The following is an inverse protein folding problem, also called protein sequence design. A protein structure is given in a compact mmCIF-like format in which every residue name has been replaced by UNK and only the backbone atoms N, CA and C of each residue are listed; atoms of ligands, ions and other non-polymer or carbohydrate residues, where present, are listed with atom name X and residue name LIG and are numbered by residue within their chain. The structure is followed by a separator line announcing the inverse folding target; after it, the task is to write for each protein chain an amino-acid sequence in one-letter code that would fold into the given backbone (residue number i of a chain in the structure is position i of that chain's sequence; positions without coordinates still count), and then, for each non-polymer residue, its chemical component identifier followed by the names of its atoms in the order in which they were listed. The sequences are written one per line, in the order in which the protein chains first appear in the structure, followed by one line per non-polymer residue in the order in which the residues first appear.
data_IF_905779820708
#
_entry.id   IF_905779820708
#
_cell.length_a   1.000
_cell.length_b   1.000
_cell.length_c   1.000
_cell.angle_alpha   90.00
_cell.angle_beta   90.00
_cell.angle_gamma   90.00
#
_symmetry.space_group_name_H-M   'P 1'
#
loop_
_entity.id
_entity.type
_entity.pdbx_description
1 polymer ?
#
# COMPACT_ATOMS: atom_id res chain seq x y z
N UNK A 1 -2.93 0.35 21.58
CA UNK A 1 -3.67 -0.21 20.55
C UNK A 1 -2.43 -1.05 19.80
N UNK A 2 -1.22 -0.94 19.96
CA UNK A 2 -0.63 -1.79 19.25
C UNK A 2 -0.09 -3.25 20.32
N UNK A 3 -1.17 -3.54 21.30
CA UNK A 3 -1.14 -4.66 22.01
C UNK A 3 -1.61 -5.73 21.68
N UNK A 4 -2.60 -5.26 20.76
CA UNK A 4 -3.82 -6.32 20.28
C UNK A 4 -3.42 -6.94 19.02
N UNK A 5 -2.50 -6.70 18.78
CA UNK A 5 -2.19 -7.42 17.08
C UNK A 5 -0.98 -8.60 17.61
N UNK A 6 -0.46 -8.42 18.90
CA UNK A 6 0.53 -9.28 19.34
C UNK A 6 0.10 -10.93 19.33
N UNK A 7 0.21 -11.73 18.42
CA UNK A 7 -0.45 -13.19 18.27
C UNK A 7 -0.99 -13.52 16.78
N UNK A 8 -1.38 -12.63 15.60
CA UNK A 8 -1.36 -12.81 14.28
C UNK A 8 -0.63 -12.72 13.63
N UNK A 9 0.23 -13.20 12.80
CA UNK A 9 1.32 -12.79 12.00
C UNK A 9 0.45 -12.49 10.61
N UNK A 10 0.11 -11.07 10.59
CA UNK A 10 -0.15 -10.33 9.21
C UNK A 10 0.93 -9.68 8.72
N UNK A 11 0.90 -10.13 7.32
CA UNK A 11 1.92 -10.23 7.06
C UNK A 11 2.29 -8.29 6.82
N UNK A 12 1.65 -7.38 6.66
CA UNK A 12 1.39 -6.47 6.65
C UNK A 12 1.89 -5.70 7.96
N UNK A 13 2.15 -4.26 8.42
CA UNK A 13 1.86 -3.62 9.36
C UNK A 13 0.44 -2.95 9.31
N UNK A 14 -0.28 -2.71 10.50
CA UNK A 14 -1.63 -2.74 10.53
C UNK A 14 -2.04 -1.00 10.26
N UNK A 15 -1.42 -0.67 10.39
CA UNK A 15 -1.41 0.59 9.91
C UNK A 15 -1.57 0.80 7.71
N UNK A 16 -1.45 -0.27 7.33
CA UNK A 16 -1.06 -0.25 6.17
C UNK A 16 -2.43 -1.37 5.72
N UNK A 17 -3.10 -1.47 6.65
CA UNK A 17 -3.82 -3.38 6.23
C UNK A 17 -5.49 -2.75 5.43
N UNK A 18 -4.96 -1.96 4.75
CA UNK A 18 -6.29 -1.51 3.74
C UNK A 18 -6.54 -2.15 2.97
N UNK A 19 -8.31 -3.14 2.58
CA UNK A 19 -8.60 -3.71 1.46
C UNK A 19 -7.67 -3.03 0.11
N UNK A 20 -8.15 -1.36 -0.63
CA UNK A 20 -7.21 -1.17 -1.80
C UNK A 20 -6.09 -0.98 -1.78
N UNK A 21 -5.03 -1.08 -0.55
CA UNK A 21 -3.47 -1.51 -0.22
C UNK A 21 -3.50 -2.86 -0.62
N UNK A 22 -4.14 -3.95 -0.51
CA UNK A 22 -3.99 -5.23 -0.70
C UNK A 22 -4.10 -5.90 -2.07
N UNK A 23 -5.55 -4.86 -2.58
CA UNK A 23 -5.78 -5.03 -3.31
C UNK A 23 -4.36 -5.33 -4.64
N UNK A 24 -3.89 -3.81 -4.63
CA UNK A 24 -3.02 -2.91 -5.71
C UNK A 24 -1.54 -4.11 -5.11
N UNK A 25 -1.15 -4.66 -4.27
CA UNK A 25 -0.41 -5.47 -3.39
C UNK A 25 -0.60 -6.61 -4.63
N UNK A 26 -1.90 -7.66 -4.48
CA UNK A 26 -1.90 -8.62 -5.20
C UNK A 26 -2.02 -8.71 -6.43
N UNK A 27 -2.60 -7.39 -6.92
CA UNK A 27 -2.41 -6.56 -8.71
C UNK A 27 -1.18 -6.58 -9.04
N UNK A 28 0.06 -6.35 -8.06
CA UNK A 28 1.50 -5.97 -8.71
C UNK A 28 1.98 -7.63 -8.35
N UNK A 29 1.52 -8.53 -7.98
CA UNK A 29 2.17 -10.03 -7.79
C UNK A 29 1.40 -10.72 -8.98
N UNK A 30 0.22 -10.42 -9.06
CA UNK A 30 -0.42 -11.25 -10.44
C UNK A 30 0.11 -10.58 -11.83
N UNK A 31 0.63 -9.57 -12.06
CA UNK A 31 1.28 -8.85 -13.08
C UNK A 31 2.76 -8.85 -12.85
N UNK A 32 3.24 -10.01 -12.58
CA UNK A 32 5.01 -10.11 -12.24
C UNK A 32 5.59 -8.83 -11.37
N UNK A 33 5.30 -7.82 -11.24
CA UNK A 33 5.51 -6.45 -10.70
C UNK A 33 6.39 -6.91 -9.44
N UNK A 34 6.23 -8.36 -9.03
CA UNK A 34 6.67 -8.15 -7.43
C UNK A 34 6.00 -9.86 -7.62
N UNK A 35 7.57 -10.92 -6.49
CA UNK A 35 7.55 -12.17 -6.41
C UNK A 35 7.09 -12.45 -5.01
N UNK A 36 7.36 -11.83 -4.14
CA UNK A 36 6.37 -12.29 -2.19
C UNK A 36 6.16 -10.98 -1.84
N UNK A 37 4.95 -11.23 -1.44
CA UNK A 37 4.22 -10.21 -0.30
C UNK A 37 5.36 -8.88 0.13
N UNK A 38 6.54 -8.88 0.42
CA UNK A 38 7.46 -7.83 1.41
C UNK A 38 7.63 -7.03 -0.56
N UNK A 39 7.99 -7.93 -1.19
CA UNK A 39 8.25 -7.11 -2.53
C UNK A 39 6.80 -5.97 -3.19
N UNK A 40 5.68 -6.35 -2.65
CA UNK A 40 4.52 -6.24 -3.45
C UNK A 40 4.58 -5.18 -2.49
N UNK A 41 4.72 -5.07 -1.21
CA UNK A 41 4.43 -3.58 -0.33
C UNK A 41 5.56 -2.71 -0.14
N UNK A 42 6.83 -3.30 -1.01
CA UNK A 42 7.71 -1.81 -0.89
C UNK A 42 7.55 -1.74 -2.55
N UNK A 43 7.24 -1.98 -3.59
CA UNK A 43 6.49 -1.48 -4.43
C UNK A 43 5.12 -0.60 -4.62
N UNK A 44 4.64 -1.14 -3.32
CA UNK A 44 3.04 -0.51 -3.03
C UNK A 44 3.87 1.15 -3.09
N UNK A 45 4.52 1.17 -1.45
CA UNK A 45 5.38 2.56 -1.13
C UNK A 45 5.82 3.07 -2.22
N UNK A 46 6.77 2.60 -3.03
CA UNK A 46 7.57 3.40 -4.36
C UNK A 46 6.15 3.81 -5.26
N UNK A 47 5.73 3.27 -5.66
CA UNK A 47 4.34 3.80 -6.72
C UNK A 47 3.55 4.60 -6.20
N UNK A 48 3.28 4.72 -4.27
CA UNK A 48 2.58 6.12 -3.51
C UNK A 48 3.17 6.92 -3.72
N UNK A 49 4.69 6.93 -3.74
CA UNK A 49 5.74 7.97 -2.99
C UNK A 49 5.64 9.04 -4.97
N UNK A 50 5.93 7.95 -6.42
CA UNK A 50 6.05 8.73 -7.49
C UNK A 50 4.98 9.38 -7.71
N UNK A 51 3.57 8.93 -7.17
CA UNK A 51 2.57 10.10 -7.58
C UNK A 51 2.40 11.24 -7.31
N UNK A 52 2.30 11.63 -7.65
CA UNK A 52 2.56 13.51 -7.39
C UNK A 52 1.55 14.46 -8.13
N UNK A 53 1.26 15.48 -7.79
CA UNK A 53 0.69 16.67 -8.21
C UNK A 53 0.61 16.56 -10.13
N UNK A 54 1.88 16.37 -10.54
CA UNK A 54 2.14 16.21 -12.13
C UNK A 54 1.88 15.11 -12.57
N UNK A 55 1.59 14.47 -11.91
CA UNK A 55 1.00 12.97 -13.19
C UNK A 55 -0.33 12.50 -13.22
N UNK A 56 -0.31 12.33 -14.11
CA UNK A 56 -2.19 12.25 -14.74
C UNK A 56 -2.43 10.59 -14.64
N UNK A 57 -3.60 10.17 -14.09
CA UNK A 57 -4.01 8.91 -13.61
C UNK A 57 -5.60 8.57 -14.18
N UNK A 58 -5.73 7.45 -13.78
CA UNK A 58 -7.25 6.88 -14.56
C UNK A 58 -8.17 7.85 -12.97
N UNK A 59 -9.17 7.93 -13.03
CA UNK A 59 -10.61 8.31 -12.10
C UNK A 59 -10.58 6.88 -11.17
N UNK A 60 -10.24 5.63 -11.47
CA UNK A 60 -9.72 5.02 -10.59
C UNK A 60 -9.01 4.63 -9.95
N UNK A 61 -7.64 4.93 -10.37
CA UNK A 61 -6.62 4.69 -9.28
C UNK A 61 -6.33 6.14 -8.65
N UNK A 62 -6.89 7.45 -9.13
CA UNK A 62 -7.16 8.53 -8.13
C UNK A 62 -8.05 8.04 -7.12
N UNK A 63 -9.02 7.64 -7.48
CA UNK A 63 -10.19 7.30 -6.03
C UNK A 63 -9.20 5.97 -5.04
N UNK A 64 -8.37 5.21 -5.49
CA UNK A 64 -7.51 4.37 -4.77
C UNK A 64 -6.65 4.78 -3.90
N UNK A 65 -5.89 6.02 -4.84
CA UNK A 65 -5.02 6.76 -4.18
C UNK A 65 -5.04 7.83 -3.08
N UNK A 66 -6.70 7.92 -3.52
CA UNK A 66 -6.74 9.39 -2.47
C UNK A 66 -7.37 8.57 -1.05
N UNK A 67 -7.41 7.14 -1.09
CA UNK A 67 -8.18 6.66 -0.17
C UNK A 67 -6.73 5.62 1.15
N UNK A 68 -5.93 5.76 -0.18
CA UNK A 68 -4.39 4.90 0.41
C UNK A 68 -3.64 5.88 1.21
N UNK A 69 -3.10 6.77 0.29
CA UNK A 69 -1.98 7.40 0.29
C UNK A 69 -1.86 8.25 1.80
N UNK A 70 -2.90 9.11 1.95
CA UNK A 70 -3.17 9.39 3.19
C UNK A 70 -2.77 8.82 4.64
N UNK A 71 -2.88 7.02 4.63
CA UNK A 71 -2.42 6.49 5.62
C UNK A 71 -0.96 6.41 5.61
N UNK A 72 -0.13 6.50 4.63
CA UNK A 72 1.12 6.24 4.08
C UNK A 72 1.79 7.71 4.11
N UNK A 73 1.30 8.72 4.21
CA UNK A 73 1.36 9.80 4.65
C UNK A 73 2.15 10.19 6.24
N UNK A 74 0.72 9.77 6.92
CA UNK A 74 0.11 9.35 8.40
C UNK A 74 1.59 9.17 9.63
N UNK A 75 1.91 7.68 8.69
CA UNK A 75 2.76 7.08 9.21
C UNK A 75 4.62 7.52 8.37
N UNK A 76 4.41 8.68 8.00
CA UNK A 76 6.01 8.82 7.00
C UNK A 76 6.81 7.59 6.10
N UNK A 77 5.59 6.45 5.56
CA UNK A 77 5.81 5.55 5.18
C UNK A 77 6.83 4.49 5.75
N UNK A 78 6.80 4.88 7.41
CA UNK A 78 7.56 3.68 8.06
C UNK A 78 6.91 2.30 8.50
N UNK A 79 7.31 1.75 8.20
CA UNK A 79 7.28 -0.07 8.30
C UNK A 79 8.14 -1.06 8.64
#
# INVERSE_FOLDING_TARGET
MRSYLKGKDFSLPPAYAHPSSIERMIRSIRMGRAQSVSEAFLLLKEDLRALNADVEVTRKEYEEVIAIKPMFLVTDYQA
#
